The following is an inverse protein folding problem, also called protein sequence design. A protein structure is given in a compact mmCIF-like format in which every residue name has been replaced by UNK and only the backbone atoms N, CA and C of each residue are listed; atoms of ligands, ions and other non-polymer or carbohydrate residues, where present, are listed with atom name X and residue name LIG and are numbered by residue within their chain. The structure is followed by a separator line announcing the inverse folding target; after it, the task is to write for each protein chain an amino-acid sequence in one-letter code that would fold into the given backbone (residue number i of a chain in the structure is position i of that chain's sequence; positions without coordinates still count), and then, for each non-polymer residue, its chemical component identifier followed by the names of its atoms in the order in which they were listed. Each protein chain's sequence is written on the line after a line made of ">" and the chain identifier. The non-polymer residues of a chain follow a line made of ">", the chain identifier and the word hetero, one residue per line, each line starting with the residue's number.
data_IF_840489917550
#
_entry.id   IF_840489917550
#
_cell.length_a   1.000
_cell.length_b   1.000
_cell.length_c   1.000
_cell.angle_alpha   90.00
_cell.angle_beta   90.00
_cell.angle_gamma   90.00
#
_symmetry.space_group_name_H-M   'P 1'
#
loop_
_entity.id
_entity.type
_entity.pdbx_description
1 polymer ?
#
# COMPACT_ATOMS: atom_id res chain seq x y z
N UNK A 1 -10.74 63.60 -15.03
CA UNK A 1 -10.47 62.44 -16.10
C UNK A 1 -8.56 62.15 -15.10
N UNK A 2 -9.21 61.36 -14.02
CA UNK A 2 -8.18 60.94 -13.00
C UNK A 2 -6.92 60.19 -13.49
N UNK A 3 -5.82 60.97 -14.01
CA UNK A 3 -4.60 59.85 -14.85
C UNK A 3 -4.06 59.34 -13.55
N UNK A 4 -4.01 58.34 -14.23
CA UNK A 4 -3.24 57.18 -13.04
C UNK A 4 -1.86 57.00 -13.21
N UNK A 5 -1.49 57.48 -12.01
CA UNK A 5 -0.29 57.68 -11.53
C UNK A 5 0.60 56.26 -11.78
N UNK A 6 2.23 56.90 -11.53
CA UNK A 6 3.15 55.94 -11.77
C UNK A 6 3.28 54.90 -10.44
N UNK A 7 2.86 55.39 -9.37
CA UNK A 7 2.10 54.52 -8.44
C UNK A 7 1.40 53.62 -8.16
N UNK A 8 0.27 54.50 -8.97
CA UNK A 8 -1.05 53.19 -9.46
C UNK A 8 -0.71 51.47 -10.33
N UNK A 9 0.29 52.44 -11.24
CA UNK A 9 0.74 51.10 -12.72
C UNK A 9 1.74 50.43 -11.63
N UNK A 10 2.68 50.62 -10.63
CA UNK A 10 3.33 50.10 -9.89
C UNK A 10 3.00 49.07 -8.94
N UNK A 11 1.34 49.13 -8.17
CA UNK A 11 0.87 48.54 -7.52
C UNK A 11 -0.24 47.53 -8.22
N UNK A 12 -0.37 48.17 -9.57
CA UNK A 12 -0.95 46.99 -10.14
C UNK A 12 -0.05 45.96 -10.42
N UNK A 13 1.22 46.20 -11.05
CA UNK A 13 2.12 45.29 -11.55
C UNK A 13 2.56 44.43 -10.55
N UNK A 14 2.49 44.92 -9.00
CA UNK A 14 2.86 44.13 -7.84
C UNK A 14 2.05 43.03 -7.76
N UNK A 15 0.35 43.53 -7.66
CA UNK A 15 -0.76 42.52 -7.59
C UNK A 15 -0.42 41.19 -9.01
N UNK A 16 -0.82 41.48 -9.82
CA UNK A 16 -0.60 40.15 -10.98
C UNK A 16 0.63 39.88 -10.56
N UNK A 17 2.06 40.08 -10.28
CA UNK A 17 2.84 39.50 -9.98
C UNK A 17 2.66 38.53 -9.36
N UNK A 18 2.29 38.96 -7.96
CA UNK A 18 1.72 38.43 -6.66
C UNK A 18 1.26 37.35 -6.98
N UNK A 19 -0.38 37.64 -8.20
CA UNK A 19 -1.41 36.63 -8.56
C UNK A 19 -0.63 35.51 -9.35
N UNK A 20 0.06 35.75 -10.28
CA UNK A 20 0.89 34.82 -11.17
C UNK A 20 1.61 33.69 -10.22
N UNK A 21 2.25 34.60 -9.32
CA UNK A 21 3.80 33.62 -8.75
C UNK A 21 2.48 32.20 -7.68
N UNK A 22 0.92 32.93 -6.94
CA UNK A 22 0.38 32.18 -6.44
C UNK A 22 -0.44 31.04 -7.41
N UNK A 23 -0.82 31.27 -9.04
CA UNK A 23 -1.29 30.19 -9.45
C UNK A 23 0.21 29.41 -9.85
N UNK A 24 1.27 29.87 -10.36
CA UNK A 24 2.05 29.09 -10.79
C UNK A 24 2.45 28.00 -9.47
N UNK A 25 2.39 28.66 -7.97
CA UNK A 25 2.97 27.83 -6.81
C UNK A 25 1.34 26.98 -6.55
N UNK A 26 0.40 26.85 -6.80
CA UNK A 26 -0.60 26.23 -6.80
C UNK A 26 -0.70 25.01 -8.06
N UNK A 27 -0.37 25.34 -9.30
CA UNK A 27 -0.09 24.53 -10.43
C UNK A 27 1.13 23.13 -9.99
N UNK A 28 2.30 24.12 -9.40
CA UNK A 28 3.48 22.81 -8.63
C UNK A 28 2.84 22.32 -7.60
N UNK A 29 2.30 22.10 -6.99
CA UNK A 29 1.51 21.34 -5.79
C UNK A 29 0.32 20.89 -6.47
N UNK A 30 -0.34 20.79 -7.44
CA UNK A 30 -1.70 19.87 -7.83
C UNK A 30 -0.36 18.88 -8.77
N UNK A 31 0.45 19.01 -9.39
CA UNK A 31 1.63 18.16 -10.14
C UNK A 31 2.35 17.37 -9.44
N UNK A 32 2.86 18.13 -8.28
CA UNK A 32 3.50 17.22 -7.46
C UNK A 32 2.55 16.48 -7.15
N UNK A 33 1.68 16.66 -6.67
CA UNK A 33 0.57 15.45 -5.76
C UNK A 33 0.21 14.60 -6.67
N UNK A 34 -0.49 14.99 -8.33
CA UNK A 34 -0.23 13.88 -9.29
C UNK A 34 0.65 13.19 -9.76
N UNK A 35 2.40 13.51 -9.53
CA UNK A 35 3.15 12.81 -9.50
C UNK A 35 3.12 11.64 -8.44
N UNK A 36 2.97 11.93 -7.45
CA UNK A 36 2.88 10.93 -6.34
C UNK A 36 2.05 9.84 -6.31
N UNK A 37 1.00 10.35 -6.67
CA UNK A 37 -0.06 9.61 -6.73
C UNK A 37 -0.03 8.57 -8.05
N UNK A 38 0.81 8.74 -9.23
CA UNK A 38 1.40 8.12 -10.05
C UNK A 38 2.51 7.18 -9.67
N UNK A 39 3.20 7.27 -8.93
CA UNK A 39 4.43 7.19 -8.28
C UNK A 39 3.95 5.32 -7.62
N UNK A 40 2.58 6.37 -6.95
CA UNK A 40 2.23 4.96 -6.04
C UNK A 40 1.47 3.57 -6.95
N UNK A 41 0.84 4.07 -7.82
CA UNK A 41 0.46 3.58 -8.47
C UNK A 41 1.03 2.75 -8.83
N UNK A 42 2.15 3.03 -9.45
CA UNK A 42 3.37 2.12 -9.85
C UNK A 42 3.72 0.75 -9.30
N UNK A 43 4.35 1.08 -8.45
CA UNK A 43 4.80 0.48 -7.23
C UNK A 43 4.24 -0.34 -6.65
N UNK A 44 2.39 0.26 -6.76
CA UNK A 44 1.50 -1.07 -6.28
C UNK A 44 0.92 -2.36 -7.37
N UNK A 45 1.74 -1.71 -8.93
CA UNK A 45 0.98 -2.36 -9.98
C UNK A 45 2.17 -3.68 -10.31
N UNK A 46 3.69 -3.08 -9.78
CA UNK A 46 4.99 -3.82 -9.50
C UNK A 46 4.79 -5.22 -8.36
N UNK A 47 3.97 -4.68 -7.21
CA UNK A 47 4.04 -5.66 -6.14
C UNK A 47 2.66 -6.65 -6.67
N UNK A 48 1.93 -5.79 -7.29
CA UNK A 48 0.57 -7.08 -7.31
C UNK A 48 1.03 -7.90 -9.00
N UNK A 49 1.93 -7.50 -9.67
CA UNK A 49 2.60 -8.14 -10.57
C UNK A 49 3.74 -9.27 -10.24
N UNK A 50 4.48 -9.43 -9.03
CA UNK A 50 5.35 -9.84 -8.21
C UNK A 50 4.55 -10.90 -7.96
N UNK A 51 3.44 -10.86 -6.89
CA UNK A 51 2.42 -11.50 -6.54
C UNK A 51 2.27 -12.76 -7.25
N UNK A 52 2.10 -12.02 -8.68
CA UNK A 52 0.93 -13.26 -9.40
C UNK A 52 2.02 -13.76 -10.49
N UNK A 53 3.09 -13.79 -10.74
CA UNK A 53 4.27 -14.15 -11.68
C UNK A 53 5.20 -14.71 -10.69
N UNK A 54 5.30 -14.40 -9.34
CA UNK A 54 6.18 -15.36 -9.07
C UNK A 54 5.89 -16.75 -8.89
N UNK A 55 6.31 -18.12 -9.63
CA UNK A 55 6.04 -19.25 -9.38
C UNK A 55 5.79 -19.94 -7.61
N UNK A 56 7.11 -19.06 -6.96
CA UNK A 56 7.15 -19.46 -5.57
C UNK A 56 6.02 -19.09 -4.41
N UNK A 57 6.02 -17.61 -5.04
CA UNK A 57 4.63 -17.28 -4.28
C UNK A 57 3.27 -17.52 -4.80
N UNK A 58 2.98 -18.09 -6.36
CA UNK A 58 1.49 -18.83 -6.81
C UNK A 58 1.95 -20.31 -6.03
N UNK A 59 2.70 -20.58 -6.05
CA UNK A 59 2.73 -22.13 -5.48
C UNK A 59 2.52 -22.39 -3.96
N UNK A 60 3.14 -21.72 -3.08
CA UNK A 60 2.61 -21.68 -1.87
C UNK A 60 1.41 -20.76 -0.83
N UNK A 61 1.18 -19.96 -1.80
CA UNK A 61 -0.33 -19.30 -2.29
C UNK A 61 -1.10 -20.62 -2.47
N UNK A 62 -1.28 -21.38 -3.40
CA UNK A 62 -1.87 -22.68 -3.47
C UNK A 62 -2.00 -23.83 -2.47
N UNK A 63 -1.13 -24.09 -1.57
CA UNK A 63 -0.43 -25.18 -0.40
C UNK A 63 -1.51 -24.30 0.45
N UNK A 64 -1.40 -22.79 0.44
CA UNK A 64 -2.16 -22.38 1.99
C UNK A 64 -3.57 -21.99 2.03
N UNK A 65 -3.92 -21.89 0.29
CA UNK A 65 -5.73 -21.99 0.56
C UNK A 65 -6.18 -23.62 0.86
N UNK A 66 -5.67 -24.67 0.81
CA UNK A 66 -6.11 -25.68 0.42
C UNK A 66 -4.91 -26.18 2.38
N UNK A 67 -4.45 -25.61 3.14
CA UNK A 67 -3.63 -25.81 4.03
C UNK A 67 -3.08 -27.15 4.22
N UNK A 68 -2.33 -27.22 2.71
CA UNK A 68 -1.48 -28.28 2.31
C UNK A 68 -1.03 -29.00 3.35
N UNK A 69 -0.31 -29.81 3.97
CA UNK A 69 0.65 -30.74 4.90
C UNK A 69 2.15 -30.41 4.40
N UNK A 70 2.09 -30.18 2.65
CA UNK A 70 3.27 -29.90 1.74
C UNK A 70 4.08 -28.87 2.77
N UNK A 71 3.22 -27.69 2.78
CA UNK A 71 4.02 -26.60 3.70
C UNK A 71 5.13 -26.81 4.10
N UNK A 72 4.74 -27.90 5.12
CA UNK A 72 5.59 -28.95 5.87
C UNK A 72 7.29 -28.81 5.59
N UNK A 73 7.46 -29.33 5.06
CA UNK A 73 8.51 -29.52 3.33
C UNK A 73 8.72 -28.66 2.92
N UNK A 74 8.23 -27.36 2.66
CA UNK A 74 8.69 -26.34 1.81
C UNK A 74 9.83 -25.81 2.19
N UNK A 75 10.97 -25.43 1.40
CA UNK A 75 12.48 -25.15 1.35
C UNK A 75 12.15 -23.46 2.27
N UNK A 76 13.00 -23.56 2.89
CA UNK A 76 13.51 -21.83 3.97
C UNK A 76 13.10 -21.39 3.06
N UNK A 77 14.32 -21.05 1.77
CA UNK A 77 14.11 -19.82 0.48
C UNK A 77 12.76 -19.83 0.33
N UNK A 78 11.89 -20.61 -0.03
CA UNK A 78 10.77 -20.20 -0.94
C UNK A 78 9.79 -19.94 0.39
N UNK A 79 9.98 -19.65 1.76
CA UNK A 79 9.09 -19.39 3.12
C UNK A 79 9.44 -18.05 3.47
N UNK A 80 10.77 -17.40 2.58
CA UNK A 80 11.66 -16.29 3.11
C UNK A 80 10.91 -15.31 2.11
N UNK A 81 11.18 -16.03 1.11
CA UNK A 81 10.45 -15.33 -0.36
C UNK A 81 9.17 -14.14 -0.27
N UNK A 82 8.20 -15.38 0.33
CA UNK A 82 6.52 -14.95 0.96
C UNK A 82 6.77 -14.15 1.70
N UNK A 83 7.34 -14.40 2.94
CA UNK A 83 7.49 -13.29 4.29
C UNK A 83 8.12 -12.12 3.50
N UNK A 84 9.37 -12.20 3.01
CA UNK A 84 9.83 -10.84 2.76
C UNK A 84 8.90 -10.19 0.90
N UNK A 85 7.89 -10.61 0.56
CA UNK A 85 6.81 -10.04 -0.08
C UNK A 85 5.82 -9.52 0.99
N UNK A 86 5.23 -9.80 1.99
CA UNK A 86 4.83 -9.58 2.62
C UNK A 86 5.49 -8.24 3.60
N UNK A 87 6.55 -8.28 3.78
CA UNK A 87 7.13 -7.68 4.59
C UNK A 87 7.11 -6.16 3.67
N UNK A 88 7.41 -6.07 2.51
CA UNK A 88 7.66 -5.46 1.82
C UNK A 88 6.41 -4.37 1.27
N UNK A 89 4.87 -5.32 1.57
CA UNK A 89 3.61 -4.90 1.45
C UNK A 89 3.36 -4.19 2.80
N UNK A 90 3.96 -4.79 4.11
CA UNK A 90 4.02 -3.90 5.65
C UNK A 90 4.55 -2.20 5.66
N UNK A 91 5.78 -2.22 4.70
CA UNK A 91 6.89 -0.96 4.38
C UNK A 91 5.54 -0.59 3.64
N UNK A 92 5.31 -0.54 3.11
CA UNK A 92 4.47 0.47 1.78
C UNK A 92 3.28 1.18 2.59
N UNK A 93 2.49 0.00 2.93
CA UNK A 93 1.78 0.61 4.13
C UNK A 93 1.79 1.45 5.15
N UNK A 94 3.32 0.98 5.78
CA UNK A 94 3.34 1.94 6.45
C UNK A 94 3.80 3.47 6.35
N UNK A 95 4.32 3.20 4.75
CA UNK A 95 4.60 4.63 4.70
C UNK A 95 3.84 5.37 3.61
N UNK A 96 2.48 5.12 4.03
CA UNK A 96 1.43 5.28 3.06
C UNK A 96 1.07 5.37 1.69
N UNK A 97 2.10 4.51 0.96
CA UNK A 97 2.06 3.99 -0.35
C UNK A 97 0.77 3.69 -0.71
N UNK A 98 0.72 2.22 0.34
CA UNK A 98 -0.53 1.55 -0.30
C UNK A 98 -1.72 1.78 1.14
N UNK A 99 -2.66 1.89 0.43
CA UNK A 99 -3.98 2.61 2.11
C UNK A 99 -3.92 0.94 2.69
N UNK A 100 -3.94 1.20 3.65
CA UNK A 100 -4.20 -0.50 4.48
C UNK A 100 -5.77 -1.20 4.07
N UNK A 101 -6.80 -1.00 3.76
CA UNK A 101 -8.16 -0.99 2.77
C UNK A 101 -7.74 -1.81 1.56
N UNK A 102 -6.66 -0.94 0.81
CA UNK A 102 -6.08 -1.64 -0.12
C UNK A 102 -5.49 -3.16 -0.16
N UNK A 103 -4.65 -3.03 0.85
CA UNK A 103 -3.30 -3.94 0.95
C UNK A 103 -4.31 -5.42 1.64
N UNK A 104 -5.88 -4.93 1.98
CA UNK A 104 -6.00 -6.18 3.03
C UNK A 104 -6.92 -6.48 1.78
N UNK A 105 -7.86 -6.13 0.82
CA UNK A 105 -8.42 -6.36 -0.21
C UNK A 105 -7.61 -7.19 -1.21
N UNK A 106 -6.42 -6.83 -1.64
CA UNK A 106 -5.74 -7.58 -2.41
C UNK A 106 -4.66 -8.61 -1.59
N UNK A 107 -4.07 -8.73 -0.44
CA UNK A 107 -3.38 -9.18 -0.10
C UNK A 107 -3.45 -9.85 1.23
N UNK A 108 -4.34 -9.60 2.01
CA UNK A 108 -4.50 -9.80 3.67
C UNK A 108 -4.84 -11.25 3.58
N UNK A 109 -6.12 -11.65 3.00
CA UNK A 109 -6.88 -12.71 3.19
C UNK A 109 -5.52 -14.40 3.27
N UNK A 110 -4.22 -13.97 2.17
CA UNK A 110 -3.61 -15.10 1.96
C UNK A 110 -2.37 -14.23 3.26
N UNK A 111 -2.43 -13.09 3.46
CA UNK A 111 -1.05 -13.04 4.40
C UNK A 111 -2.12 -13.58 5.85
N UNK A 112 -3.44 -13.68 6.09
CA UNK A 112 -3.46 -14.28 7.33
C UNK A 112 -3.77 -15.95 7.10
N UNK A 113 -3.57 -16.59 5.81
CA UNK A 113 -3.71 -17.99 5.74
C UNK A 113 -2.49 -18.28 6.36
N UNK A 114 -1.28 -17.44 5.97
CA UNK A 114 0.18 -17.85 6.06
C UNK A 114 0.29 -17.89 7.87
N UNK A 115 -0.28 -16.70 7.93
CA UNK A 115 0.04 -16.82 9.67
C UNK A 115 -0.60 -17.66 10.52
N UNK A 116 -1.67 -17.87 10.25
CA UNK A 116 -2.78 -19.46 10.94
C UNK A 116 -2.16 -20.73 10.33
N UNK A 117 -1.35 -20.99 9.47
CA UNK A 117 -1.08 -21.84 8.94
C UNK A 117 0.26 -23.05 9.80
N UNK A 118 -0.23 -23.82 10.93
CA UNK A 118 0.77 -24.70 11.45
C UNK A 118 1.98 -25.12 10.38
N UNK A 119 1.35 -25.76 9.68
CA UNK A 119 2.47 -26.16 8.86
C UNK A 119 3.35 -25.29 7.75
N UNK A 120 3.11 -24.07 7.46
CA UNK A 120 3.77 -23.09 7.37
C UNK A 120 5.04 -22.64 7.83
N UNK A 121 4.45 -22.51 9.50
CA UNK A 121 5.69 -21.79 10.52
C UNK A 121 6.57 -23.17 11.22
N UNK A 122 6.75 -24.68 10.34
CA UNK A 122 7.14 -26.01 10.80
C UNK A 122 8.73 -25.53 10.40
N UNK A 123 9.70 -25.50 11.31
CA UNK A 123 10.83 -25.07 11.41
C UNK A 123 11.26 -24.08 11.12
N UNK A 124 10.23 -22.97 11.37
CA UNK A 124 10.63 -21.44 11.45
C UNK A 124 9.66 -20.84 12.59
N UNK A 125 10.69 -20.02 13.19
CA UNK A 125 10.45 -19.40 14.58
C UNK A 125 9.36 -18.35 14.18
N UNK A 126 7.53 -18.84 14.29
CA UNK A 126 7.01 -17.47 14.03
C UNK A 126 7.23 -16.15 14.84
N UNK A 127 7.76 -16.29 16.23
CA UNK A 127 7.64 -15.37 17.19
C UNK A 127 8.86 -14.31 17.09
N UNK A 128 9.90 -14.73 15.87
CA UNK A 128 11.17 -14.35 15.69
C UNK A 128 11.26 -12.93 15.39
N UNK A 129 11.86 -11.61 16.01
CA UNK A 129 11.51 -10.39 15.54
C UNK A 129 11.69 -9.87 14.23
N UNK A 130 12.26 -10.98 13.53
CA UNK A 130 12.51 -10.53 11.80
C UNK A 130 11.09 -10.52 11.32
N UNK A 131 10.41 -11.29 12.11
CA UNK A 131 9.04 -11.66 11.56
C UNK A 131 8.19 -9.66 11.97
N UNK A 132 8.06 -9.46 13.27
CA UNK A 132 7.45 -8.70 13.50
C UNK A 132 6.90 -7.21 12.97
N UNK A 133 7.34 -7.32 11.89
CA UNK A 133 6.89 -6.48 10.52
C UNK A 133 5.74 -7.11 9.94
N UNK A 134 5.86 -8.75 9.73
CA UNK A 134 4.73 -9.19 8.84
C UNK A 134 3.78 -9.13 10.49
N UNK A 135 4.18 -9.45 10.90
CA UNK A 135 3.05 -9.96 12.70
C UNK A 135 2.29 -8.64 12.63
N UNK A 136 2.52 -7.66 12.88
CA UNK A 136 1.49 -6.22 12.92
C UNK A 136 1.26 -5.86 11.58
N UNK A 137 1.20 -6.10 10.66
CA UNK A 137 1.11 -6.30 8.87
C UNK A 137 -0.33 -7.32 8.98
N UNK A 138 -0.02 -8.80 9.56
CA UNK A 138 -1.18 -9.32 9.94
C UNK A 138 -2.58 -8.98 11.01
N UNK A 139 -1.83 -8.75 12.03
CA UNK A 139 -2.84 -8.05 13.11
C UNK A 139 -3.62 -7.23 12.81
N UNK A 140 -3.35 -6.22 11.74
CA UNK A 140 -3.98 -4.75 10.74
C UNK A 140 -5.44 -5.71 10.37
N UNK A 141 -4.75 -6.36 9.52
CA UNK A 141 -5.46 -7.26 8.57
C UNK A 141 -6.55 -7.71 9.22
N UNK A 142 -6.33 -8.62 10.43
CA UNK A 142 -7.00 -9.01 11.47
C UNK A 142 -8.55 -8.12 11.66
N UNK A 143 -7.91 -6.70 12.31
CA UNK A 143 -9.32 -5.93 12.24
C UNK A 143 -9.83 -5.36 11.05
N UNK A 144 -9.51 -5.85 10.40
CA UNK A 144 -10.15 -4.78 9.15
C UNK A 144 -11.20 -6.29 8.35
N UNK A 145 -10.58 -7.36 9.11
CA UNK A 145 -11.49 -8.54 8.45
C UNK A 145 -12.84 -8.54 9.40
N UNK A 146 -12.51 -8.15 10.62
CA UNK A 146 -13.51 -8.46 11.48
C UNK A 146 -14.65 -7.19 11.13
N UNK A 147 -14.38 -6.14 10.98
CA UNK A 147 -15.06 -4.89 10.64
C UNK A 147 -15.72 -5.29 9.24
N UNK A 148 -15.02 -6.05 8.23
CA UNK A 148 -15.58 -6.05 7.35
C UNK A 148 -16.54 -7.66 7.43
N UNK A 149 -16.53 -8.42 8.00
CA UNK A 149 -17.57 -9.48 9.09
C UNK A 149 -19.11 -8.80 9.25
N UNK A 150 -18.51 -8.01 10.15
CA UNK A 150 -18.93 -7.24 11.03
C UNK A 150 -20.24 -5.84 9.96
N UNK A 151 -19.88 -5.45 9.56
CA UNK A 151 -20.54 -4.72 8.39
C UNK A 151 -20.13 -5.15 6.90
N UNK A 152 -20.77 -5.55 6.17
CA UNK A 152 -20.58 -5.85 4.97
C UNK A 152 -21.14 -4.72 3.98
N UNK A 153 -21.67 -3.71 4.45
CA UNK A 153 -22.44 -2.34 3.66
C UNK A 153 -20.72 -1.49 3.71
N UNK A 154 -19.93 -1.82 4.56
CA UNK A 154 -18.41 -0.58 4.42
C UNK A 154 -17.80 -0.99 3.36
N UNK A 155 -17.62 -2.37 2.25
CA UNK A 155 -17.24 -2.40 1.27
C UNK A 155 -17.98 -1.50 -0.15
N UNK A 156 -17.77 -0.16 0.32
CA UNK A 156 -17.73 0.54 -1.02
C UNK A 156 -16.74 0.53 -1.78
N UNK A 157 -16.90 0.59 -3.11
CA UNK A 157 -15.78 -0.35 -3.83
C UNK A 157 -15.10 1.17 -4.24
N UNK A 158 -16.03 2.23 -4.20
CA UNK A 158 -15.41 4.18 -4.63
C UNK A 158 -14.41 4.12 -3.41
N UNK A 159 -14.18 3.46 -2.46
CA UNK A 159 -13.40 3.70 -0.98
C UNK A 159 -11.71 3.50 -1.74
N UNK A 160 -11.66 2.38 -2.44
CA UNK A 160 -10.49 1.71 -3.12
C UNK A 160 -9.92 2.44 -3.80
N UNK A 161 -9.47 3.89 -3.94
CA UNK A 161 -8.69 4.70 -4.67
C UNK A 161 -7.34 4.86 -4.01
N UNK A 162 -6.16 4.92 -5.18
CA UNK A 162 -5.09 4.96 -4.69
C UNK A 162 -4.97 6.72 -4.29
#
# INVERSE_FOLDING_TARGET
>A
MNLITLDDWRNIAIIIGTFVALLTLMKGIYEYTRQLAQKRSEQYAEMRKRFRESKVISKLIGMLETNDSKLAGGSWSEKVELLGFYKDIALMVNSGIIKRNVAFYMFGYYALRCWESEYFWNDVNRDSPYWSLFRNFVNEMKVIEELFIEDSFLFDPKKYRF
#
